data_IF_443522304788
#
_entry.id   IF_443522304788
#
_cell.length_a   1.000
_cell.length_b   1.000
_cell.length_c   1.000
_cell.angle_alpha   90.00
_cell.angle_beta   90.00
_cell.angle_gamma   90.00
#
_symmetry.space_group_name_H-M   'P 1'
#
loop_
_entity.id
_entity.type
_entity.pdbx_description
1 polymer ?
#
# COMPACT_ATOMS: atom_id res chain seq x y z
N UNK A 1 -11.27 -0.08 7.45
CA UNK A 1 -10.17 -0.51 6.92
C UNK A 1 -9.58 -1.39 7.62
N UNK A 2 -9.04 -1.70 9.34
CA UNK A 2 -8.71 -2.28 9.85
C UNK A 2 -9.37 -3.82 10.10
N UNK A 3 -10.54 -3.39 10.20
CA UNK A 3 -11.42 -4.87 10.49
C UNK A 3 -11.32 -5.57 9.52
N UNK A 4 -11.29 -4.90 8.12
CA UNK A 4 -11.22 -5.96 6.84
C UNK A 4 -9.71 -6.86 6.42
N UNK A 5 -9.10 -5.73 6.68
CA UNK A 5 -7.73 -6.64 6.87
C UNK A 5 -7.12 -7.81 7.85
N UNK A 6 -7.53 -7.55 9.30
CA UNK A 6 -7.22 -8.61 9.84
C UNK A 6 -8.16 -9.47 9.70
N UNK A 7 -9.29 -9.86 8.75
CA UNK A 7 -9.74 -11.01 8.57
C UNK A 7 -8.58 -12.21 7.82
N UNK A 8 -8.07 -10.71 6.97
CA UNK A 8 -6.75 -11.65 6.22
C UNK A 8 -5.50 -11.94 7.10
N UNK A 9 -4.80 -11.63 8.32
CA UNK A 9 -4.10 -11.87 9.02
C UNK A 9 -3.55 -12.97 9.38
N UNK A 10 -2.65 -13.60 8.99
CA UNK A 10 -1.89 -14.88 9.70
C UNK A 10 -1.74 -14.66 10.94
N UNK A 11 -1.10 -15.72 11.98
CA UNK A 11 -1.05 -15.93 12.98
C UNK A 11 0.14 -14.99 13.11
N UNK A 12 0.95 -13.70 13.12
CA UNK A 12 2.21 -13.39 12.92
C UNK A 12 2.32 -12.83 14.53
N UNK A 13 3.78 -13.27 14.79
CA UNK A 13 4.00 -12.50 16.24
C UNK A 13 5.12 -11.12 16.27
N UNK A 14 4.74 -10.63 15.08
CA UNK A 14 5.11 -9.33 15.09
C UNK A 14 5.03 -8.30 14.75
N UNK A 15 4.78 -6.83 14.94
CA UNK A 15 3.66 -5.51 14.66
C UNK A 15 3.80 -5.63 13.03
N UNK A 16 2.66 -5.07 12.72
CA UNK A 16 2.49 -4.70 11.58
C UNK A 16 1.95 -3.58 10.88
N UNK A 17 2.33 -2.42 9.96
CA UNK A 17 1.84 -1.53 8.98
C UNK A 17 0.62 -2.02 8.67
N UNK A 18 -0.75 -1.55 8.80
CA UNK A 18 -1.50 -0.79 7.36
C UNK A 18 -1.33 0.12 6.74
N UNK A 19 -1.42 -0.21 5.42
CA UNK A 19 -1.27 1.53 4.54
C UNK A 19 -2.60 1.41 3.40
N UNK A 20 -3.25 2.44 3.84
CA UNK A 20 -4.47 2.40 2.39
C UNK A 20 -4.65 3.95 1.95
N UNK A 21 -4.01 4.03 0.74
CA UNK A 21 -4.22 4.69 -0.12
C UNK A 21 -5.95 4.95 -0.66
N UNK A 22 -6.35 6.44 -0.71
CA UNK A 22 -7.34 6.94 -0.42
C UNK A 22 -7.68 7.97 -1.95
N UNK A 23 -8.67 8.43 -2.39
CA UNK A 23 -8.22 9.49 -3.38
C UNK A 23 -7.99 10.96 -2.55
N UNK A 24 -8.32 10.87 -1.21
CA UNK A 24 -8.59 12.26 -0.12
C UNK A 24 -7.20 11.79 0.84
N UNK A 25 -6.59 10.68 0.83
CA UNK A 25 -6.10 10.40 2.23
C UNK A 25 -5.19 9.49 2.14
N UNK A 26 -4.17 9.05 2.87
CA UNK A 26 -3.21 7.83 3.47
C UNK A 26 -3.58 7.43 4.61
N UNK A 27 -4.06 6.34 4.98
CA UNK A 27 -4.55 5.73 6.35
C UNK A 27 -3.44 4.91 6.36
N UNK A 28 -2.50 4.99 7.73
CA UNK A 28 -1.43 4.30 8.55
C UNK A 28 -1.94 3.91 9.61
N UNK A 29 -2.09 2.69 9.89
CA UNK A 29 -2.18 2.14 11.35
C UNK A 29 -1.54 0.98 11.62
N UNK A 30 -0.68 0.80 12.53
CA UNK A 30 0.23 0.00 13.53
C UNK A 30 -0.46 -0.76 14.52
N UNK A 31 -0.69 -2.35 13.83
CA UNK A 31 -1.24 -3.30 15.14
C UNK A 31 -0.06 -4.42 15.58
N UNK A 32 -0.61 -4.49 17.11
CA UNK A 32 0.74 -5.53 17.39
C UNK A 32 -0.28 -6.55 17.92
N UNK A 33 0.22 -7.72 17.83
CA UNK A 33 -0.10 -8.99 18.39
C UNK A 33 -0.84 -8.16 20.17
N UNK A 34 -1.78 -8.88 20.18
CA UNK A 34 -2.09 -8.91 21.24
C UNK A 34 -2.26 -9.71 22.58
N UNK A 35 -2.46 -9.94 23.89
CA UNK A 35 -1.89 -10.70 24.68
C UNK A 35 -2.98 -12.31 24.72
N UNK A 36 -4.35 -12.15 24.22
CA UNK A 36 -5.54 -13.21 24.57
C UNK A 36 -5.66 -13.66 22.99
N UNK A 37 -4.35 -12.74 21.64
CA UNK A 37 -4.27 -13.36 20.61
C UNK A 37 -4.96 -12.67 19.97
N UNK A 38 -5.30 -12.26 18.61
CA UNK A 38 -6.03 -11.14 17.52
C UNK A 38 -5.03 -9.60 17.73
N UNK A 39 -5.36 -8.85 17.02
CA UNK A 39 -4.41 -7.86 17.49
C UNK A 39 -4.82 -6.73 17.73
N UNK A 40 -4.16 -5.60 18.03
CA UNK A 40 -4.52 -4.45 19.61
C UNK A 40 -3.96 -3.21 17.82
N UNK A 41 -4.71 -2.20 17.90
CA UNK A 41 -4.07 -0.81 17.42
C UNK A 41 -3.24 -0.05 18.10
N UNK A 42 -2.18 -0.02 18.22
CA UNK A 42 -1.07 1.01 18.66
C UNK A 42 -1.01 2.46 18.25
N UNK A 43 -0.87 2.57 16.72
CA UNK A 43 -0.92 3.91 16.28
C UNK A 43 -2.28 3.94 15.02
N UNK A 44 -2.36 4.73 15.11
CA UNK A 44 -3.12 5.26 13.47
C UNK A 44 -2.84 6.88 12.99
N UNK A 45 -2.67 7.24 11.82
CA UNK A 45 -2.82 8.72 11.13
C UNK A 45 -3.50 8.58 9.76
N UNK A 46 -4.24 9.57 9.88
CA UNK A 46 -5.01 9.98 8.71
C UNK A 46 -4.08 10.62 8.18
N UNK A 47 -3.73 10.61 6.98
CA UNK A 47 -2.80 12.07 6.48
C UNK A 47 -3.48 12.42 5.29
N UNK A 48 -3.33 13.80 5.16
CA UNK A 48 -4.02 14.29 4.00
C UNK A 48 -3.18 14.43 2.84
N UNK A 49 -2.95 13.33 2.14
CA UNK A 49 -1.75 12.77 0.97
C UNK A 49 -2.61 11.90 0.32
N UNK A 50 -4.25 11.72 0.12
CA UNK A 50 -4.46 10.77 -0.89
C UNK A 50 -4.09 11.31 -2.51
N UNK A 51 -4.10 10.35 -3.44
CA UNK A 51 -3.36 10.47 -4.85
C UNK A 51 -4.28 11.51 -5.15
N UNK A 52 -5.61 11.92 -5.18
CA UNK A 52 -6.28 12.89 -5.97
C UNK A 52 -5.99 14.22 -5.78
N UNK A 53 -5.83 14.55 -4.28
CA UNK A 53 -5.45 15.64 -3.26
C UNK A 53 -3.94 15.61 -4.07
N UNK A 54 -2.65 14.95 -4.07
CA UNK A 54 -1.35 15.23 -5.12
C UNK A 54 -1.54 15.62 -6.20
N UNK A 55 -2.30 15.00 -6.93
CA UNK A 55 -2.27 15.31 -8.31
C UNK A 55 -3.12 16.54 -8.73
N UNK A 56 -3.75 17.13 -7.52
CA UNK A 56 -4.23 18.64 -7.56
C UNK A 56 -2.97 19.89 -6.76
N UNK A 57 -2.33 19.10 -5.78
CA UNK A 57 -0.97 19.58 -5.22
C UNK A 57 -0.21 20.63 -6.53
N UNK A 58 0.34 19.07 -6.78
CA UNK A 58 1.33 19.77 -7.83
C UNK A 58 1.04 19.47 -9.20
N UNK A 59 0.05 19.38 -10.05
CA UNK A 59 -0.48 19.16 -11.14
C UNK A 59 0.97 18.52 -12.26
N UNK A 60 1.18 17.21 -12.30
CA UNK A 60 2.30 16.39 -12.90
C UNK A 60 2.27 16.20 -13.37
N UNK A 61 3.26 16.48 -14.40
CA UNK A 61 3.73 16.65 -15.86
C UNK A 61 3.55 14.87 -16.04
N UNK A 62 3.40 14.91 -17.17
CA UNK A 62 3.49 13.30 -17.65
C UNK A 62 4.37 12.96 -19.16
N UNK A 63 5.16 12.10 -19.16
CA UNK A 63 5.59 11.50 -17.79
C UNK A 63 6.07 12.34 -16.72
N UNK A 64 5.93 12.23 -15.28
CA UNK A 64 6.69 13.14 -14.31
C UNK A 64 8.47 13.15 -14.27
N UNK A 65 8.30 14.48 -15.03
CA UNK A 65 9.47 14.87 -14.78
C UNK A 65 10.33 14.13 -13.30
N UNK A 66 12.03 14.38 -13.47
CA UNK A 66 12.58 13.78 -12.03
C UNK A 66 12.54 15.64 -11.20
N UNK A 67 12.37 16.52 -11.38
CA UNK A 67 12.08 17.65 -10.92
C UNK A 67 11.01 17.92 -9.95
N UNK A 68 9.86 17.23 -10.92
CA UNK A 68 8.84 17.09 -10.11
C UNK A 68 8.23 15.81 -9.32
N UNK A 69 9.15 14.55 -9.42
CA UNK A 69 9.30 13.50 -8.45
C UNK A 69 9.79 13.98 -7.19
N UNK A 70 10.83 14.62 -7.28
CA UNK A 70 11.87 15.21 -6.03
C UNK A 70 10.61 16.08 -5.05
N UNK A 71 10.27 16.98 -6.29
CA UNK A 71 8.95 17.78 -5.67
C UNK A 71 8.20 17.44 -4.55
N UNK A 72 7.48 16.24 -4.91
CA UNK A 72 6.45 15.74 -4.99
C UNK A 72 7.08 14.49 -3.31
N UNK A 73 8.31 13.90 -3.85
CA UNK A 73 8.85 13.28 -2.42
C UNK A 73 9.32 14.56 -1.10
N UNK A 74 9.58 15.11 -1.37
CA UNK A 74 10.01 16.59 -0.35
C UNK A 74 8.31 16.81 0.32
N UNK A 75 7.39 16.80 -0.51
CA UNK A 75 6.42 17.52 0.40
C UNK A 75 5.50 15.85 0.79
N UNK A 76 5.72 14.77 0.92
CA UNK A 76 5.48 13.68 0.96
C UNK A 76 6.60 13.47 2.18
N UNK A 77 7.62 13.69 2.63
CA UNK A 77 8.47 13.57 3.63
C UNK A 77 7.96 14.30 4.50
N UNK A 78 7.67 16.07 4.02
CA UNK A 78 6.98 16.77 5.24
C UNK A 78 5.63 16.17 5.74
N UNK A 79 5.43 15.48 5.13
CA UNK A 79 3.49 15.71 5.17
C UNK A 79 3.11 14.19 6.16
N UNK A 80 4.20 13.23 5.64
CA UNK A 80 4.35 12.09 6.50
C UNK A 80 5.68 12.40 7.93
N UNK A 81 5.78 12.99 7.98
CA UNK A 81 6.92 13.23 9.37
C UNK A 81 6.14 12.78 10.49
N UNK A 82 5.05 12.57 10.74
CA UNK A 82 4.99 12.10 12.05
C UNK A 82 4.43 10.47 12.15
N UNK A 83 4.94 9.86 11.06
CA UNK A 83 4.76 8.06 10.39
C UNK A 83 5.98 7.80 11.29
N UNK A 84 7.02 8.75 11.56
CA UNK A 84 8.28 7.94 11.71
C UNK A 84 7.99 7.91 13.69
N UNK A 85 7.35 8.57 14.56
CA UNK A 85 6.71 7.96 15.52
C UNK A 85 6.41 7.20 15.78
N UNK A 86 4.92 7.12 14.67
CA UNK A 86 4.39 5.99 14.90
C UNK A 86 5.34 4.06 15.05
N UNK A 87 6.74 3.98 14.05
CA UNK A 87 7.41 3.44 13.20
C UNK A 87 8.25 2.89 14.49
N UNK A 88 8.75 4.55 15.22
CA UNK A 88 9.94 4.23 16.21
C UNK A 88 9.15 3.69 17.40
N UNK A 89 8.01 3.82 17.61
CA UNK A 89 7.26 3.46 19.27
C UNK A 89 6.65 2.13 19.06
N UNK A 90 6.22 1.37 17.78
CA UNK A 90 6.20 -0.22 17.52
C UNK A 90 6.96 -0.87 16.78
N UNK A 91 7.62 -0.45 15.89
CA UNK A 91 8.76 -1.27 15.32
C UNK A 91 7.70 -2.21 13.91
N UNK A 92 7.45 -1.71 13.12
CA UNK A 92 6.12 -2.59 12.41
C UNK A 92 7.73 -3.34 11.22
N UNK A 93 7.27 -4.68 11.20
CA UNK A 93 8.08 -5.76 10.47
C UNK A 93 7.53 -6.23 9.37
N UNK A 94 6.03 -5.91 8.98
CA UNK A 94 5.48 -6.18 7.94
C UNK A 94 4.71 -4.94 7.40
N UNK A 95 4.54 -4.35 6.38
CA UNK A 95 3.35 -3.66 5.23
C UNK A 95 2.16 -4.30 4.93
N UNK A 96 1.02 -4.22 5.03
CA UNK A 96 0.35 -4.64 4.20
C UNK A 96 -0.63 -3.26 3.52
N UNK A 97 -0.67 -3.80 2.54
CA UNK A 97 -1.24 -2.43 1.81
C UNK A 97 -2.61 -3.13 1.22
N UNK A 98 -3.68 -2.03 1.92
CA UNK A 98 -4.97 -2.53 1.15
C UNK A 98 -5.52 -1.35 -0.33
N UNK A 99 -6.73 -1.43 -0.87
CA UNK A 99 -7.16 -0.66 -1.59
C UNK A 99 -6.78 -0.72 -3.17
N UNK A 100 -7.44 -0.16 -3.86
CA UNK A 100 -7.24 -0.61 -5.62
C UNK A 100 -5.91 -0.04 -5.73
N UNK A 101 -5.14 0.40 -5.04
CA UNK A 101 -3.46 0.67 -5.75
C UNK A 101 -2.64 0.09 -5.11
N UNK A 102 -2.57 -0.78 -4.08
CA UNK A 102 -2.24 -2.36 -4.13
C UNK A 102 -2.46 -3.47 -5.17
N UNK A 103 -3.95 -3.50 -5.21
CA UNK A 103 -4.84 -4.24 -6.32
C UNK A 103 -4.24 -4.06 -8.06
N UNK A 104 -4.29 -2.73 -8.21
CA UNK A 104 -3.40 -2.54 -9.20
C UNK A 104 -1.59 -2.82 -9.11
N UNK A 105 -0.62 -2.57 -8.46
CA UNK A 105 0.56 -3.23 -8.16
C UNK A 105 0.84 -4.65 -8.67
N UNK A 106 -0.37 -5.29 -7.69
CA UNK A 106 -0.39 -6.86 -7.63
C UNK A 106 -0.72 -7.19 -9.10
N UNK A 107 -1.88 -6.84 -9.89
CA UNK A 107 -2.13 -6.83 -11.27
C UNK A 107 -1.24 -6.85 -12.43
N UNK A 108 -0.49 -5.40 -12.18
CA UNK A 108 0.71 -5.26 -13.20
C UNK A 108 1.69 -6.30 -13.50
N UNK A 109 2.52 -6.48 -11.43
CA UNK A 109 3.19 -7.38 -11.29
C UNK A 109 3.18 -8.52 -11.79
N UNK A 110 1.94 -9.46 -11.81
CA UNK A 110 1.48 -10.99 -12.08
C UNK A 110 1.49 -10.96 -14.06
N UNK A 111 0.87 -9.63 -14.39
CA UNK A 111 0.82 -9.57 -15.94
C UNK A 111 2.28 -9.00 -16.69
N UNK A 112 3.07 -8.79 -15.46
CA UNK A 112 4.85 -8.24 -16.14
C UNK A 112 5.69 -9.10 -16.66
N UNK A 113 4.89 -10.83 -16.55
CA UNK A 113 5.93 -11.96 -16.65
C UNK A 113 7.40 -11.48 -16.65
N UNK A 114 7.88 -10.68 -15.45
CA UNK A 114 9.10 -10.15 -15.22
C UNK A 114 9.75 -11.24 -14.04
N UNK A 115 10.53 -11.87 -14.46
CA UNK A 115 11.30 -12.85 -13.33
C UNK A 115 11.22 -12.49 -12.29
N UNK A 116 12.10 -11.34 -12.08
CA UNK A 116 12.18 -10.60 -10.80
C UNK A 116 10.75 -10.51 -10.13
N UNK A 117 10.01 -10.32 -10.49
CA UNK A 117 8.45 -10.32 -9.33
C UNK A 117 7.46 -11.40 -9.27
N UNK A 118 8.32 -12.23 -7.92
CA UNK A 118 7.32 -13.03 -7.49
C UNK A 118 6.15 -12.70 -6.57
N UNK A 119 5.47 -13.16 -6.84
CA UNK A 119 4.16 -13.46 -6.06
C UNK A 119 3.78 -14.66 -5.54
N UNK A 120 3.82 -14.66 -4.66
CA UNK A 120 3.32 -15.95 -3.98
C UNK A 120 1.65 -16.53 -3.74
N UNK A 121 1.15 -17.26 -4.23
CA UNK A 121 -0.35 -17.31 -4.14
C UNK A 121 -0.80 -17.46 -2.90
N UNK A 122 -2.03 -16.77 -2.73
CA UNK A 122 -2.45 -16.55 -0.91
C UNK A 122 -2.14 -18.20 -0.61
N UNK A 123 -1.99 -18.19 0.29
CA UNK A 123 -2.26 -20.01 1.24
C UNK A 123 -3.85 -19.14 1.98
N UNK A 124 -4.69 -20.25 1.97
CA UNK A 124 -6.16 -19.54 2.58
C UNK A 124 -5.90 -19.76 4.21
N UNK A 125 -6.24 -19.00 4.52
CA UNK A 125 -5.95 -18.21 5.69
C UNK A 125 -6.72 -19.00 6.55
N UNK A 126 -6.53 -19.42 7.67
CA UNK A 126 -7.49 -21.01 8.81
C UNK A 126 -8.53 -20.49 9.03
N UNK A 127 -8.80 -19.57 8.79
CA UNK A 127 -10.60 -19.10 8.80
C UNK A 127 -11.66 -19.10 7.36
N UNK A 128 -11.00 -19.99 6.95
CA UNK A 128 -11.80 -19.70 5.23
C UNK A 128 -11.51 -18.31 4.18
N UNK A 129 -11.31 -16.77 5.00
CA UNK A 129 -11.05 -15.75 4.50
C UNK A 129 -10.18 -15.79 3.51
N UNK A 130 -9.69 -15.47 2.47
CA UNK A 130 -8.39 -15.11 1.56
C UNK A 130 -7.26 -14.86 2.17
N UNK A 131 -5.96 -15.27 1.69
CA UNK A 131 -4.79 -15.21 2.30
C UNK A 131 -4.03 -13.93 1.80
N UNK A 132 -3.56 -12.87 2.27
CA UNK A 132 -2.52 -11.79 2.27
C UNK A 132 -1.73 -12.76 0.93
N UNK A 133 -1.55 -11.54 -0.12
CA UNK A 133 -0.53 -11.99 -1.07
C UNK A 133 0.62 -11.18 -0.79
N UNK A 134 1.83 -11.88 -1.04
CA UNK A 134 3.27 -11.54 -0.58
C UNK A 134 3.41 -10.77 -2.24
N UNK A 135 3.96 -9.21 -1.76
CA UNK A 135 4.20 -8.71 -3.10
C UNK A 135 6.15 -8.36 -2.91
N UNK A 136 7.18 -9.02 -3.80
CA UNK A 136 8.08 -8.87 -3.74
C UNK A 136 8.46 -6.70 -3.60
N UNK A 137 9.51 -6.44 -2.74
CA UNK A 137 9.73 -5.00 -2.70
C UNK A 137 10.48 -4.48 -3.96
N UNK A 138 11.59 -5.53 -4.15
CA UNK A 138 12.46 -4.95 -5.24
C UNK A 138 11.54 -4.82 -6.70
N UNK A 139 10.74 -5.26 -7.10
CA UNK A 139 9.53 -5.10 -7.86
C UNK A 139 8.89 -4.02 -7.76
N UNK A 140 8.24 -3.99 -6.54
CA UNK A 140 7.64 -2.42 -6.70
C UNK A 140 8.38 -1.13 -6.95
N UNK A 141 9.88 -1.43 -6.08
CA UNK A 141 10.87 -0.11 -6.62
C UNK A 141 10.64 -0.44 -8.09
N UNK A 142 11.27 -1.25 -9.11
CA UNK A 142 11.30 -1.20 -10.37
C UNK A 142 9.58 -0.66 -11.09
N UNK A 143 8.94 -1.14 -10.36
CA UNK A 143 7.46 -0.96 -10.97
C UNK A 143 7.18 0.61 -10.91
N UNK A 144 8.05 1.41 -9.71
CA UNK A 144 7.61 2.93 -9.30
C UNK A 144 8.61 3.36 -10.62
N UNK A 145 9.82 2.98 -10.81
CA UNK A 145 10.54 3.84 -11.45
C UNK A 145 9.95 3.80 -13.14
N UNK A 146 9.72 2.55 -13.44
CA UNK A 146 8.64 2.12 -14.61
C UNK A 146 7.12 3.38 -14.73
N UNK A 147 6.64 3.71 -14.11
CA UNK A 147 5.26 3.90 -13.50
C UNK A 147 6.08 6.02 -13.58
N UNK A 148 6.95 5.99 -13.64
CA UNK A 148 7.28 7.64 -13.42
C UNK A 148 7.56 8.10 -15.31
N UNK A 149 8.10 6.93 -15.67
CA UNK A 149 8.94 7.31 -17.07
C UNK A 149 8.35 6.92 -18.05
N UNK A 150 7.00 6.48 -17.77
CA UNK A 150 6.06 6.34 -18.63
C UNK A 150 4.89 7.16 -18.75
N UNK A 151 4.55 8.16 -19.99
CA UNK A 151 3.12 9.16 -20.02
C UNK A 151 1.91 7.80 -19.91
N UNK A 152 0.41 8.48 -20.03
CA UNK A 152 -0.68 7.90 -19.76
C UNK A 152 -1.20 6.67 -20.74
N UNK A 153 -0.82 7.74 -22.10
CA UNK A 153 -1.78 6.26 -22.98
C UNK A 153 -0.41 4.93 -22.98
N UNK A 154 1.14 5.12 -22.63
CA UNK A 154 1.72 3.92 -22.10
C UNK A 154 1.19 3.32 -20.86
N UNK A 155 0.93 4.04 -20.23
CA UNK A 155 0.68 2.90 -18.55
C UNK A 155 -0.72 2.32 -18.77
N UNK A 156 -1.92 2.78 -19.86
CA UNK A 156 -2.47 3.09 -19.99
C UNK A 156 -2.80 1.12 -20.65
N UNK A 157 -1.43 1.12 -21.68
CA UNK A 157 -1.48 0.08 -22.44
C UNK A 157 -0.74 -1.31 -21.28
N UNK A 158 -0.48 -0.96 -20.27
CA UNK A 158 0.32 -1.76 -19.71
C UNK A 158 -0.84 -3.15 -19.04
N UNK A 159 -0.67 -4.39 -19.30
CA UNK A 159 -1.09 -5.22 -19.05
C UNK A 159 -1.64 -5.65 -17.45
N UNK A 160 -2.92 -5.44 -17.44
CA UNK A 160 -3.36 -5.64 -15.97
C UNK A 160 -3.53 -3.87 -15.42
N UNK A 161 -3.47 -2.77 -16.16
CA UNK A 161 -3.84 -1.50 -15.94
C UNK A 161 -5.43 -1.09 -15.82
N UNK A 162 -5.92 -0.71 -14.81
CA UNK A 162 -7.11 -0.68 -14.38
C UNK A 162 -7.47 0.83 -15.32
N UNK A 163 -8.15 1.35 -16.64
CA UNK A 163 -8.31 2.74 -17.31
C UNK A 163 -8.30 3.94 -16.14
N UNK A 164 -9.08 3.33 -14.73
CA UNK A 164 -9.73 4.68 -13.96
C UNK A 164 -8.28 5.22 -12.78
N UNK A 165 -7.04 4.04 -13.04
CA UNK A 165 -6.16 4.56 -11.87
C UNK A 165 -4.40 4.77 -12.72
N UNK A 166 -4.75 4.49 -13.93
CA UNK A 166 -3.60 4.78 -15.41
C UNK A 166 -3.03 6.20 -14.92
N UNK A 167 -3.82 7.21 -14.45
CA UNK A 167 -3.20 8.53 -14.34
C UNK A 167 -2.56 8.90 -13.00
N UNK A 168 -3.54 8.42 -11.86
CA UNK A 168 -2.82 7.97 -10.94
C UNK A 168 -2.27 7.52 -9.80
N UNK A 169 -1.95 6.41 -10.71
CA UNK A 169 -0.81 5.06 -10.24
C UNK A 169 0.59 5.70 -9.80
N UNK A 170 1.60 6.90 -10.95
CA UNK A 170 2.37 6.94 -10.22
C UNK A 170 2.57 7.62 -8.88
N UNK A 171 1.56 8.42 -8.47
CA UNK A 171 1.64 8.79 -7.26
C UNK A 171 1.05 8.15 -6.10
N UNK A 172 0.62 6.96 -6.42
CA UNK A 172 0.32 6.12 -5.25
C UNK A 172 1.79 5.09 -5.43
N UNK A 173 2.90 4.75 -5.84
CA UNK A 173 3.63 4.53 -6.25
C UNK A 173 4.81 5.27 -5.44
N UNK A 174 5.09 6.44 -5.10
CA UNK A 174 5.61 7.61 -4.14
C UNK A 174 5.23 7.38 -3.09
N UNK A 175 4.11 7.20 -2.73
CA UNK A 175 3.47 7.21 -1.36
C UNK A 175 3.95 6.18 -0.52
N UNK A 176 3.98 5.17 -1.00
CA UNK A 176 4.50 3.67 -1.38
C UNK A 176 5.82 3.41 -0.91
N UNK A 177 6.71 3.68 -1.97
CA UNK A 177 8.11 4.58 -1.82
C UNK A 177 8.71 5.16 -0.66
N UNK A 178 7.89 6.67 -0.33
CA UNK A 178 8.10 7.02 1.05
C UNK A 178 8.05 6.28 2.47
N UNK A 179 6.94 5.60 2.20
CA UNK A 179 6.45 4.55 3.28
C UNK A 179 7.55 3.47 3.41
N UNK A 180 8.00 2.75 2.52
CA UNK A 180 8.79 1.88 2.61
C UNK A 180 10.48 2.18 3.12
N UNK A 181 10.38 3.60 2.40
CA UNK A 181 12.14 4.20 3.10
C UNK A 181 12.00 4.21 4.38
N UNK A 182 10.93 4.34 4.86
CA UNK A 182 10.47 4.71 6.71
C UNK A 182 10.81 3.42 7.51
N UNK A 183 10.97 2.28 6.87
CA UNK A 183 10.47 0.88 7.22
C UNK A 183 11.85 0.13 7.04
N UNK A 184 12.08 -1.04 8.19
CA UNK A 184 13.40 -1.69 7.71
C UNK A 184 13.91 -2.14 5.76
N UNK A 185 15.00 -2.36 5.81
CA UNK A 185 15.25 -2.38 4.21
C UNK A 185 14.60 -4.51 4.07
N UNK A 186 14.20 -4.92 4.87
CA UNK A 186 14.10 -6.74 5.15
C UNK A 186 12.15 -6.40 5.31
N UNK A 187 11.38 -5.25 5.50
CA UNK A 187 10.35 -5.57 6.01
C UNK A 187 9.44 -6.33 4.45
N UNK A 188 9.31 -6.97 4.90
CA UNK A 188 8.10 -8.03 3.57
C UNK A 188 6.98 -6.53 3.11
N UNK A 189 6.32 -6.80 2.13
CA UNK A 189 5.34 -6.07 1.48
C UNK A 189 4.06 -7.15 1.21
N UNK A 190 3.06 -7.00 1.58
CA UNK A 190 1.58 -8.02 1.43
C UNK A 190 0.34 -6.57 0.98
N UNK A 191 -0.34 -7.31 -0.18
CA UNK A 191 -1.57 -6.69 -0.37
C UNK A 191 -2.44 -7.76 0.49
N UNK A 192 -3.73 -6.69 1.12
CA UNK A 192 -4.72 -7.43 1.29
C UNK A 192 -5.83 -7.06 0.19
N UNK A 193 -6.64 -8.14 0.11
CA UNK A 193 -8.14 -8.64 -0.76
C UNK A 193 -9.31 -7.54 0.07
N UNK A 194 -8.86 -7.78 1.43
CA UNK A 194 -10.46 -7.04 2.09
C UNK A 194 -9.93 -5.54 2.54
N UNK A 195 -10.56 -4.80 2.70
CA UNK A 195 -10.36 -3.24 3.29
C UNK A 195 -11.67 -2.93 3.70
N UNK A 196 -12.28 -1.47 3.41
CA UNK A 196 -13.10 -0.92 4.37
C UNK A 196 -14.53 -1.57 4.35
N UNK A 197 -14.76 -1.94 2.76
CA UNK A 197 -16.26 -2.42 2.57
C UNK A 197 -16.27 -4.15 3.59
N UNK A 198 -15.09 -5.04 3.37
CA UNK A 198 -14.99 -6.14 4.31
C UNK A 198 -15.54 -6.13 5.44
N UNK A 199 -14.34 -4.95 6.18
CA UNK A 199 -14.61 -4.82 7.61
C UNK A 199 -16.12 -4.01 8.22
N UNK A 200 -16.69 -3.25 7.20
CA UNK A 200 -18.11 -2.82 6.98
C UNK A 200 -18.84 -3.96 7.40
N UNK A 201 -19.15 -4.89 6.65
CA UNK A 201 -19.94 -6.26 6.48
C UNK A 201 -20.00 -7.42 7.28
N UNK A 202 -18.55 -7.01 7.80
CA UNK A 202 -18.39 -8.23 8.93
C UNK A 202 -18.79 -7.47 10.69
N UNK A 203 -18.91 -6.30 10.10
CA UNK A 203 -19.37 -5.33 11.49
C UNK A 203 -20.72 -5.82 11.54
N UNK A 204 -21.53 -5.64 10.73
CA UNK A 204 -22.98 -5.67 10.75
C UNK A 204 -23.31 -7.18 10.69
N UNK A 205 -22.50 -8.02 10.17
CA UNK A 205 -23.09 -9.28 10.52
C UNK A 205 -23.20 -10.25 11.73
N UNK A 206 -22.20 -9.04 12.67
CA UNK A 206 -22.15 -9.49 14.17
C UNK A 206 -22.79 -8.80 15.34
N UNK A 207 -23.35 -7.89 14.49
CA UNK A 207 -25.14 -7.38 15.58
C UNK A 207 -25.74 -7.73 15.49
#
# INVERSE_FOLDING_TARGET
IQSGVQLTLPAWKEPLMIMDIGGGSLELIILVPGPKGGWEKRWSKSFEAGVSRLAEFGKPSDPLTEAGAERYAAFLEETLAEMSKGIQAHGPRHLVGSSGSFDTFVQLVQQAQVPAFSITPPEKAANGHPSLQSIDRAGLMAMHSKLLDLDFASRLALPGMAPARAALIPLSSMLVQVVLAALPPECPVYQSPYALREGALHAMIRE
#
